data_IF_135451566173
#
_entry.id   IF_135451566173
#
_cell.length_a   1.000
_cell.length_b   1.000
_cell.length_c   1.000
_cell.angle_alpha   90.00
_cell.angle_beta   90.00
_cell.angle_gamma   90.00
#
_symmetry.space_group_name_H-M   'P 1'
#
loop_
_entity.id
_entity.type
_entity.pdbx_description
1 polymer ?
#
# COMPACT_ATOMS: atom_id res chain seq x y z
N UNK A 1 15.78 -14.33 36.33
CA UNK A 1 14.67 -13.63 35.94
C UNK A 1 14.28 -13.84 37.37
N UNK A 2 14.08 -13.22 38.14
CA UNK A 2 13.29 -13.11 39.47
C UNK A 2 12.54 -11.88 39.63
N UNK A 3 11.15 -12.23 39.75
CA UNK A 3 10.36 -12.07 39.81
C UNK A 3 9.38 -11.75 41.49
N UNK A 4 10.03 -10.38 41.82
CA UNK A 4 9.31 -9.41 43.05
C UNK A 4 7.96 -9.01 42.36
N UNK A 5 6.76 -9.01 43.35
CA UNK A 5 5.40 -8.63 43.30
C UNK A 5 5.56 -7.45 44.61
N UNK A 6 5.07 -5.87 44.23
CA UNK A 6 4.52 -5.39 45.54
C UNK A 6 3.57 -5.29 45.44
N UNK A 7 3.16 -5.36 46.55
CA UNK A 7 1.98 -5.45 47.71
C UNK A 7 0.96 -4.38 47.00
N UNK A 8 -0.38 -4.25 47.00
CA UNK A 8 -1.80 -3.15 47.64
C UNK A 8 -0.90 -1.82 47.37
N UNK A 9 -1.13 -0.93 46.54
CA UNK A 9 -1.48 0.31 46.10
C UNK A 9 -2.06 0.63 44.46
N UNK A 10 -2.88 1.27 44.58
CA UNK A 10 -3.80 1.37 43.18
C UNK A 10 -3.15 2.88 42.51
N UNK A 11 -2.64 2.39 41.34
CA UNK A 11 -1.69 3.44 40.60
C UNK A 11 -2.71 3.69 39.57
N UNK A 12 -2.90 5.09 40.20
CA UNK A 12 -3.42 6.08 38.54
C UNK A 12 -2.28 5.98 37.42
N UNK A 13 -2.74 5.52 36.55
CA UNK A 13 -1.82 6.02 34.92
C UNK A 13 -2.40 6.66 34.19
N UNK A 14 -1.50 7.90 34.74
CA UNK A 14 -0.60 9.48 34.30
C UNK A 14 0.20 9.03 33.33
N UNK A 15 -0.73 8.60 31.86
CA UNK A 15 0.66 9.38 31.19
C UNK A 15 1.73 10.28 30.54
N UNK A 16 3.03 10.46 31.49
CA UNK A 16 3.06 11.59 30.86
C UNK A 16 3.98 11.31 29.17
N UNK A 17 2.83 12.32 28.21
CA UNK A 17 3.11 12.57 27.31
C UNK A 17 5.00 12.89 27.10
N UNK A 18 5.19 12.10 26.57
CA UNK A 18 7.16 12.28 26.13
C UNK A 18 6.88 13.43 25.62
N UNK A 19 8.16 14.49 25.49
CA UNK A 19 8.08 15.88 25.03
C UNK A 19 8.68 15.27 23.91
N UNK A 20 7.88 15.11 22.55
CA UNK A 20 8.97 14.82 21.22
C UNK A 20 10.53 15.70 21.28
N UNK A 21 10.92 14.96 21.10
CA UNK A 21 12.45 15.52 20.54
C UNK A 21 12.06 15.50 18.93
N UNK A 22 12.48 16.92 18.89
CA UNK A 22 12.49 17.28 17.57
C UNK A 22 13.88 16.95 17.13
N UNK A 23 14.26 15.68 16.73
CA UNK A 23 15.53 15.03 15.90
C UNK A 23 15.64 16.17 14.65
N UNK A 24 15.80 17.40 14.93
CA UNK A 24 16.47 18.29 13.54
C UNK A 24 17.41 17.29 13.06
N UNK A 25 17.59 16.35 12.16
CA UNK A 25 18.64 15.69 11.55
C UNK A 25 18.62 16.42 10.23
N UNK A 26 19.93 16.94 10.10
CA UNK A 26 20.02 17.76 8.56
C UNK A 26 19.57 17.18 7.85
N UNK A 27 18.43 17.95 6.57
CA UNK A 27 18.01 17.02 6.15
C UNK A 27 18.93 16.54 5.00
N UNK A 28 18.90 15.41 4.37
CA UNK A 28 19.96 15.20 3.45
C UNK A 28 20.10 15.64 2.34
N UNK A 29 21.23 16.28 2.47
CA UNK A 29 21.36 17.25 0.72
C UNK A 29 21.34 16.04 -0.03
N UNK A 30 20.06 16.39 -0.92
CA UNK A 30 19.36 15.52 -2.00
C UNK A 30 20.70 15.90 -3.44
N UNK A 31 21.05 14.58 -3.81
CA UNK A 31 22.34 15.09 -4.95
C UNK A 31 21.52 15.84 -6.04
N UNK A 32 22.26 16.88 -6.65
CA UNK A 32 21.92 18.09 -7.51
C UNK A 32 21.37 17.54 -8.73
N UNK A 33 21.37 16.30 -8.84
CA UNK A 33 20.66 15.61 -10.55
C UNK A 33 19.62 14.78 -10.30
N UNK A 34 18.11 15.44 -9.24
CA UNK A 34 16.97 15.04 -9.29
C UNK A 34 16.40 15.76 -10.64
N UNK A 35 16.71 16.69 -11.49
CA UNK A 35 15.86 17.00 -12.62
C UNK A 35 16.14 16.44 -13.67
N UNK A 36 17.01 15.70 -13.61
CA UNK A 36 17.22 14.30 -14.72
C UNK A 36 16.60 13.08 -14.54
N UNK A 37 15.60 12.97 -13.52
CA UNK A 37 15.03 11.85 -13.21
C UNK A 37 13.46 12.26 -14.07
N UNK A 38 13.14 13.18 -14.66
CA UNK A 38 11.46 13.54 -14.80
C UNK A 38 10.97 12.61 -16.11
N UNK A 39 11.99 12.41 -16.81
CA UNK A 39 11.41 12.04 -18.28
C UNK A 39 11.62 10.32 -18.28
N UNK A 40 10.88 9.39 -17.56
CA UNK A 40 10.18 7.86 -17.36
C UNK A 40 11.24 6.88 -16.76
N UNK A 41 10.80 5.71 -17.21
CA UNK A 41 11.57 4.51 -16.13
C UNK A 41 12.90 4.62 -16.51
N UNK A 42 13.64 3.95 -15.36
CA UNK A 42 15.37 4.05 -15.12
C UNK A 42 15.82 2.71 -15.26
N UNK A 43 16.67 2.24 -15.75
CA UNK A 43 17.31 0.93 -15.15
C UNK A 43 18.86 1.16 -15.08
N UNK A 44 18.99 0.53 -13.39
CA UNK A 44 21.04 0.66 -13.30
C UNK A 44 21.45 0.18 -14.57
N UNK A 45 22.50 0.44 -14.24
CA UNK A 45 23.93 0.30 -15.06
C UNK A 45 24.29 -1.11 -15.16
N UNK A 46 24.31 -1.67 -14.15
CA UNK A 46 24.92 -3.26 -13.86
C UNK A 46 23.89 -4.16 -13.95
N UNK A 47 22.54 -3.98 -14.51
CA UNK A 47 21.47 -4.97 -14.98
C UNK A 47 22.07 -4.89 -16.39
N UNK A 48 21.81 -6.61 -17.00
CA UNK A 48 22.15 -7.05 -18.12
C UNK A 48 21.66 -6.41 -19.07
N UNK A 49 22.42 -6.23 -20.57
CA UNK A 49 21.85 -5.28 -21.45
C UNK A 49 20.98 -6.03 -22.70
N UNK A 50 20.87 -6.90 -22.34
CA UNK A 50 19.44 -8.06 -22.88
C UNK A 50 18.04 -7.54 -22.14
N UNK A 51 17.66 -7.06 -21.06
CA UNK A 51 17.38 -7.04 -20.36
C UNK A 51 16.67 -5.29 -21.17
N UNK A 52 17.02 -4.31 -21.31
CA UNK A 52 16.96 -3.34 -22.43
C UNK A 52 16.33 -3.62 -23.74
N UNK A 53 16.49 -4.45 -24.29
CA UNK A 53 15.81 -5.07 -25.62
C UNK A 53 14.41 -5.59 -25.09
N UNK A 54 14.56 -6.45 -23.83
CA UNK A 54 13.41 -7.49 -23.47
C UNK A 54 12.33 -6.35 -22.56
N UNK A 55 12.92 -5.06 -22.75
CA UNK A 55 11.62 -3.80 -21.87
C UNK A 55 10.85 -3.71 -23.03
N UNK A 56 10.99 -3.55 -24.17
CA UNK A 56 10.86 -2.96 -25.36
C UNK A 56 10.11 -1.83 -25.46
N UNK A 57 9.24 -1.62 -25.87
CA UNK A 57 8.42 -0.36 -26.20
C UNK A 57 8.53 0.88 -25.02
N UNK A 58 8.42 0.53 -23.99
CA UNK A 58 8.64 1.25 -22.84
C UNK A 58 9.68 1.68 -22.37
N UNK A 59 11.03 1.55 -22.98
CA UNK A 59 12.42 2.13 -23.08
C UNK A 59 12.48 2.75 -21.74
N UNK A 60 13.66 1.93 -21.21
CA UNK A 60 14.20 2.35 -19.59
C UNK A 60 15.49 3.18 -19.93
N UNK A 61 15.63 4.07 -19.66
CA UNK A 61 17.03 5.01 -19.54
C UNK A 61 17.60 4.36 -18.59
N UNK A 62 19.11 4.38 -18.77
CA UNK A 62 20.34 3.56 -18.38
C UNK A 62 20.99 4.70 -17.24
N UNK A 63 21.07 4.43 -15.88
CA UNK A 63 21.53 5.30 -15.02
C UNK A 63 22.24 4.83 -13.87
N UNK A 64 22.87 5.29 -13.43
CA UNK A 64 24.24 5.02 -11.68
C UNK A 64 23.01 4.68 -10.66
N UNK A 65 21.76 4.01 -10.50
CA UNK A 65 20.92 4.20 -9.71
C UNK A 65 21.47 3.53 -8.60
N UNK A 66 21.77 2.39 -8.35
CA UNK A 66 22.82 1.64 -7.27
C UNK A 66 23.70 2.55 -5.75
N UNK A 67 24.76 3.29 -7.52
CA UNK A 67 25.29 4.28 -6.26
C UNK A 67 24.30 5.68 -5.80
N UNK A 68 23.70 5.79 -5.75
CA UNK A 68 22.76 7.06 -5.77
C UNK A 68 21.81 6.36 -4.36
N UNK A 69 21.93 4.96 -4.62
CA UNK A 69 20.66 4.68 -3.42
C UNK A 69 19.40 4.03 -3.52
N UNK A 70 19.64 4.76 -4.80
CA UNK A 70 18.44 3.63 -5.14
C UNK A 70 18.11 1.98 -5.94
N UNK A 71 17.28 1.27 -6.33
CA UNK A 71 17.14 0.03 -6.56
C UNK A 71 17.65 -0.18 -8.32
N UNK A 72 17.40 -1.08 -8.36
CA UNK A 72 17.50 -1.99 -10.15
C UNK A 72 16.94 -1.43 -11.01
N UNK A 73 15.78 -0.79 -10.31
CA UNK A 73 14.55 0.30 -11.79
C UNK A 73 14.13 1.10 -10.18
N UNK A 74 13.48 2.18 -11.71
CA UNK A 74 13.05 3.14 -10.81
C UNK A 74 12.13 4.28 -11.81
N UNK A 75 10.74 4.42 -11.10
CA UNK A 75 9.67 5.19 -11.58
C UNK A 75 9.50 6.34 -10.81
N UNK A 76 8.19 7.03 -11.65
CA UNK A 76 7.09 7.51 -10.67
C UNK A 76 6.06 7.33 -11.50
N UNK A 77 5.26 6.91 -10.60
CA UNK A 77 3.64 6.09 -10.94
C UNK A 77 3.20 7.44 -11.32
N UNK A 78 1.27 7.88 -11.83
CA UNK A 78 0.45 9.10 -12.24
C UNK A 78 0.05 9.71 -10.73
N UNK A 79 0.61 9.69 -9.56
CA UNK A 79 0.31 10.35 -8.34
C UNK A 79 1.79 10.95 -8.28
N UNK A 80 2.91 10.77 -8.79
CA UNK A 80 4.69 10.56 -8.79
C UNK A 80 5.19 10.50 -7.64
N UNK A 81 4.31 9.64 -6.81
CA UNK A 81 5.66 8.33 -5.59
C UNK A 81 6.16 7.65 -6.52
N UNK A 82 7.20 7.26 -5.58
CA UNK A 82 8.28 6.69 -6.20
C UNK A 82 8.17 5.04 -6.38
N UNK A 83 8.54 4.53 -7.64
CA UNK A 83 8.70 3.03 -7.70
C UNK A 83 10.00 2.22 -7.73
N UNK A 84 10.50 1.42 -6.57
CA UNK A 84 11.45 0.86 -7.06
C UNK A 84 11.31 -0.74 -7.08
N UNK A 85 12.40 -1.02 -7.79
CA UNK A 85 12.45 -2.62 -8.05
C UNK A 85 13.71 -2.63 -7.19
N UNK A 86 13.74 -4.27 -6.91
CA UNK A 86 15.17 -4.77 -7.05
C UNK A 86 14.58 -6.13 -7.64
N UNK A 87 16.08 -6.34 -8.04
CA UNK A 87 15.96 -7.87 -9.17
C UNK A 87 16.67 -8.84 -8.34
N UNK A 88 16.27 -9.87 -7.73
CA UNK A 88 16.94 -10.81 -7.56
C UNK A 88 17.35 -12.05 -8.01
N UNK A 89 18.27 -12.82 -8.02
CA UNK A 89 17.97 -14.68 -8.19
C UNK A 89 17.93 -15.23 -7.23
N UNK A 90 17.90 -16.79 -7.07
CA UNK A 90 17.71 -17.40 -6.26
C UNK A 90 18.48 -17.91 -5.53
N UNK A 91 20.15 -17.66 -6.29
CA UNK A 91 21.23 -18.18 -6.07
C UNK A 91 21.65 -16.82 -5.32
N UNK A 92 21.44 -15.49 -5.19
CA UNK A 92 21.87 -14.52 -4.22
C UNK A 92 21.03 -14.72 -2.75
N UNK A 93 20.21 -15.57 -2.83
CA UNK A 93 19.74 -15.76 -1.19
C UNK A 93 20.29 -16.79 -0.50
N UNK A 94 21.74 -17.40 -1.15
CA UNK A 94 22.55 -18.32 -0.27
C UNK A 94 22.92 -16.71 0.76
N UNK A 95 23.09 -15.88 0.82
CA UNK A 95 23.41 -14.80 1.95
C UNK A 95 22.85 -13.73 2.34
N UNK A 96 21.55 -14.57 3.17
CA UNK A 96 20.77 -13.31 3.61
C UNK A 96 21.32 -12.25 4.20
N UNK A 97 22.30 -12.02 5.06
CA UNK A 97 22.66 -11.00 5.87
C UNK A 97 22.57 -9.97 5.02
N UNK A 98 23.59 -10.18 3.85
CA UNK A 98 23.60 -8.93 2.62
C UNK A 98 22.61 -8.66 1.96
N UNK A 99 21.60 -9.10 1.82
CA UNK A 99 20.50 -9.27 1.18
C UNK A 99 19.05 -8.52 2.34
N UNK A 100 19.51 -8.95 3.41
CA UNK A 100 18.55 -7.97 4.35
C UNK A 100 19.29 -6.54 4.74
N UNK A 101 20.87 -6.28 4.72
CA UNK A 101 21.10 -5.30 4.57
C UNK A 101 21.35 -4.10 3.60
N UNK A 102 20.87 -5.19 2.48
CA UNK A 102 20.42 -4.15 1.34
C UNK A 102 18.89 -3.59 1.54
N UNK A 103 18.09 -4.43 2.13
CA UNK A 103 16.91 -3.97 2.25
C UNK A 103 16.74 -2.62 3.15
N UNK A 104 17.45 -3.30 4.34
CA UNK A 104 17.49 -2.28 5.03
C UNK A 104 17.79 -0.73 4.40
N UNK A 105 18.75 -0.75 3.98
CA UNK A 105 19.54 0.55 3.39
C UNK A 105 18.41 1.19 2.14
N UNK A 106 17.77 0.62 1.20
CA UNK A 106 16.75 1.20 1.21
C UNK A 106 15.77 1.37 1.57
N UNK A 107 15.06 0.96 2.63
CA UNK A 107 13.87 1.74 3.57
C UNK A 107 14.42 2.65 4.50
N UNK A 108 15.67 2.82 4.75
CA UNK A 108 16.31 3.88 5.47
C UNK A 108 16.70 5.22 4.37
N UNK A 109 16.95 5.07 3.72
CA UNK A 109 17.30 6.04 2.05
C UNK A 109 16.06 6.63 2.01
N UNK A 110 15.00 5.78 1.33
CA UNK A 110 13.91 6.14 0.51
C UNK A 110 12.26 5.66 1.50
N UNK A 111 12.17 5.97 2.34
CA UNK A 111 11.21 5.81 3.25
C UNK A 111 9.97 5.82 2.74
N UNK A 112 9.52 6.84 1.92
CA UNK A 112 8.43 6.88 0.85
C UNK A 112 8.30 6.15 -0.53
N UNK A 113 9.30 5.59 -0.74
CA UNK A 113 9.49 5.08 -2.22
C UNK A 113 8.46 3.33 -1.96
N UNK A 114 7.31 2.92 -2.67
CA UNK A 114 7.30 1.97 -3.16
C UNK A 114 8.66 0.89 -3.48
N UNK A 115 8.95 -0.27 -2.27
CA UNK A 115 9.97 -1.14 -2.62
C UNK A 115 9.28 -2.21 -3.14
N UNK A 116 9.67 -2.95 -4.40
CA UNK A 116 9.04 -4.59 -4.84
C UNK A 116 10.37 -4.99 -5.03
N UNK A 117 9.84 -6.45 -5.35
CA UNK A 117 11.46 -7.26 -5.04
C UNK A 117 10.74 -8.04 -6.16
N UNK A 118 11.96 -8.34 -6.68
CA UNK A 118 11.46 -9.32 -8.48
C UNK A 118 12.42 -10.72 -7.62
N UNK A 119 11.83 -12.10 -7.27
CA UNK A 119 12.93 -13.15 -7.10
C UNK A 119 12.13 -13.92 -8.58
N UNK A 120 13.58 -13.93 -9.28
CA UNK A 120 13.86 -14.60 -10.60
C UNK A 120 14.65 -15.93 -10.37
N UNK A 121 14.06 -16.48 -11.06
CA UNK A 121 13.99 -18.41 -11.42
C UNK A 121 13.40 -19.12 -10.99
N UNK A 122 13.48 -20.36 -11.23
CA UNK A 122 13.19 -21.54 -10.78
C UNK A 122 14.06 -22.19 -9.89
N UNK A 123 13.51 -22.29 -8.73
CA UNK A 123 14.34 -23.39 -7.18
C UNK A 123 13.85 -24.32 -6.79
N UNK A 124 14.20 -25.70 -7.15
CA UNK A 124 13.66 -26.60 -6.37
C UNK A 124 14.00 -27.10 -4.59
N UNK A 125 13.43 -27.62 -3.99
CA UNK A 125 14.09 -28.43 -2.78
C UNK A 125 14.59 -29.97 -3.05
N UNK A 126 15.89 -30.16 -2.72
CA UNK A 126 16.45 -31.18 -2.70
C UNK A 126 17.03 -31.65 -1.05
N UNK A 127 17.66 -33.08 -1.16
CA UNK A 127 17.97 -33.45 0.25
C UNK A 127 19.16 -32.39 1.17
N UNK A 128 20.05 -31.75 0.16
CA UNK A 128 21.13 -30.99 0.70
C UNK A 128 20.71 -29.32 0.88
N UNK A 129 19.20 -29.09 0.55
CA UNK A 129 19.25 -27.61 0.76
C UNK A 129 18.21 -27.47 -0.99
N UNK A 130 18.82 -26.42 -2.10
CA UNK A 130 17.86 -26.76 -2.95
C UNK A 130 18.82 -26.48 -4.37
N UNK A 131 18.60 -26.51 -5.42
CA UNK A 131 19.14 -26.79 -6.56
C UNK A 131 18.01 -25.73 -7.59
N UNK A 132 18.82 -24.46 -8.07
CA UNK A 132 18.12 -23.52 -9.08
C UNK A 132 18.24 -24.15 -10.56
N UNK A 133 17.65 -23.39 -11.35
CA UNK A 133 17.21 -24.08 -12.89
C UNK A 133 17.23 -22.62 -13.78
N UNK A 134 18.04 -23.05 -14.67
CA UNK A 134 18.53 -21.99 -16.13
C UNK A 134 17.65 -22.43 -17.00
N UNK A 135 17.13 -21.47 -17.66
CA UNK A 135 16.21 -21.58 -19.28
C UNK A 135 17.35 -21.79 -20.12
N UNK A 136 17.42 -22.60 -21.15
CA UNK A 136 17.88 -23.23 -21.49
C UNK A 136 17.41 -23.72 -23.22
N UNK A 137 17.63 -22.74 -24.21
CA UNK A 137 16.95 -23.32 -25.17
C UNK A 137 17.15 -24.28 -25.86
N UNK A 138 16.60 -25.83 -26.57
CA UNK A 138 16.71 -27.04 -26.78
C UNK A 138 15.91 -27.26 -27.91
N UNK A 139 16.35 -27.80 -29.12
CA UNK A 139 15.37 -27.91 -30.21
C UNK A 139 14.08 -27.25 -30.33
N UNK A 140 13.82 -25.72 -30.43
CA UNK A 140 12.98 -25.10 -30.41
C UNK A 140 11.79 -24.76 -29.06
N UNK A 141 12.43 -25.62 -27.88
CA UNK A 141 11.90 -25.25 -26.84
C UNK A 141 12.85 -25.19 -25.69
N UNK A 142 12.07 -24.18 -24.51
CA UNK A 142 12.72 -23.89 -23.45
C UNK A 142 12.51 -24.78 -22.20
N UNK A 143 13.84 -25.31 -22.29
CA UNK A 143 13.78 -26.28 -21.41
C UNK A 143 14.33 -25.36 -19.81
N UNK A 144 14.02 -26.06 -18.79
CA UNK A 144 14.78 -25.88 -17.48
C UNK A 144 15.60 -27.14 -16.97
N UNK A 145 17.04 -26.24 -16.76
CA UNK A 145 18.18 -27.94 -16.70
C UNK A 145 19.10 -27.06 -15.45
N UNK A 146 19.03 -27.95 -14.24
CA UNK A 146 19.75 -27.95 -13.28
C UNK A 146 20.98 -27.22 -13.15
N UNK A 147 21.20 -26.22 -11.92
CA UNK A 147 22.59 -25.29 -12.22
C UNK A 147 23.26 -25.16 -11.08
N UNK A 148 23.09 -24.27 -10.55
CA UNK A 148 23.77 -24.03 -9.32
C UNK A 148 23.03 -24.42 -8.25
N UNK A 149 23.17 -24.82 -6.51
CA UNK A 149 22.12 -24.90 -5.86
C UNK A 149 23.28 -24.14 -4.35
N UNK A 150 21.99 -24.19 -3.27
CA UNK A 150 22.48 -23.54 -2.16
C UNK A 150 22.47 -24.53 -1.26
N UNK A 151 22.89 -24.72 -0.11
CA UNK A 151 23.24 -25.69 0.62
C UNK A 151 22.31 -25.32 2.22
N UNK A 152 21.24 -24.12 1.90
CA UNK A 152 20.20 -23.79 2.77
C UNK A 152 18.84 -24.41 2.52
N UNK A 153 18.42 -24.92 3.77
CA UNK A 153 17.24 -26.05 3.28
C UNK A 153 15.86 -24.67 2.85
N UNK A 154 15.16 -25.27 1.49
CA UNK A 154 14.15 -24.39 1.24
C UNK A 154 13.30 -23.71 1.89
N UNK A 155 13.14 -24.46 3.28
CA UNK A 155 11.79 -24.31 4.60
C UNK A 155 12.69 -22.49 4.85
N UNK A 156 13.30 -23.07 5.13
CA UNK A 156 14.67 -21.69 5.97
C UNK A 156 14.13 -20.30 4.74
N UNK A 157 14.38 -20.55 3.50
CA UNK A 157 14.40 -19.50 2.37
C UNK A 157 12.52 -19.03 2.56
N UNK A 158 12.16 -20.06 2.65
CA UNK A 158 10.20 -19.63 2.18
C UNK A 158 10.19 -19.15 3.64
N UNK A 159 10.90 -19.28 4.66
CA UNK A 159 9.94 -18.91 5.83
C UNK A 159 10.52 -17.24 6.34
N UNK A 160 11.78 -17.15 6.05
CA UNK A 160 12.34 -15.92 5.60
C UNK A 160 11.69 -15.13 4.89
N UNK A 161 11.62 -14.96 3.47
CA UNK A 161 10.89 -14.48 2.14
C UNK A 161 9.52 -13.83 2.73
N UNK A 162 8.97 -14.94 3.52
CA UNK A 162 7.57 -14.80 3.90
C UNK A 162 7.70 -13.38 5.42
N UNK A 163 8.91 -13.38 6.04
CA UNK A 163 8.52 -12.46 7.14
C UNK A 163 9.38 -10.73 6.54
N UNK A 164 10.36 -11.23 5.50
CA UNK A 164 10.65 -10.04 4.39
C UNK A 164 9.07 -9.72 3.90
N UNK A 165 8.47 -10.28 3.08
CA UNK A 165 6.99 -9.91 2.61
C UNK A 165 6.27 -8.45 3.46
N UNK A 166 6.59 -8.85 4.38
CA UNK A 166 6.51 -7.83 5.36
C UNK A 166 6.58 -5.80 5.50
N UNK A 167 7.67 -6.27 4.30
CA UNK A 167 8.40 -4.86 4.68
C UNK A 167 7.93 -4.13 3.31
N UNK A 168 8.33 -5.09 2.55
CA UNK A 168 8.36 -5.44 1.08
C UNK A 168 7.57 -6.33 0.08
N UNK A 169 6.96 -5.76 -0.81
CA UNK A 169 6.13 -6.48 -1.95
C UNK A 169 6.93 -7.48 -2.61
N UNK A 170 6.70 -8.72 -2.64
CA UNK A 170 7.46 -9.75 -3.22
C UNK A 170 6.81 -10.38 -4.34
N UNK A 171 7.18 -9.97 -5.80
CA UNK A 171 7.11 -11.07 -7.07
C UNK A 171 7.50 -11.95 -7.49
N UNK A 172 7.61 -12.78 -8.55
CA UNK A 172 8.59 -14.18 -8.73
C UNK A 172 8.04 -14.54 -10.35
N UNK A 173 9.43 -14.75 -10.74
CA UNK A 173 9.22 -14.43 -12.32
C UNK A 173 10.14 -16.06 -12.72
N UNK A 174 10.38 -16.72 -13.77
CA UNK A 174 11.05 -17.93 -14.06
C UNK A 174 12.11 -17.84 -14.72
N UNK A 175 12.40 -16.49 -15.45
CA UNK A 175 13.15 -16.00 -16.51
C UNK A 175 13.10 -14.16 -16.49
N UNK A 176 14.35 -14.12 -16.91
CA UNK A 176 14.96 -12.59 -17.64
C UNK A 176 13.53 -12.47 -18.15
N UNK A 177 13.15 -12.84 -19.53
CA UNK A 177 11.70 -12.58 -20.62
C UNK A 177 10.48 -12.14 -19.18
N UNK A 178 10.24 -13.15 -18.24
CA UNK A 178 9.18 -12.85 -17.61
C UNK A 178 9.32 -11.57 -16.43
N UNK A 179 10.74 -11.58 -15.97
CA UNK A 179 10.93 -10.46 -15.25
C UNK A 179 10.81 -8.57 -16.68
N UNK A 180 11.10 -8.77 -17.36
CA UNK A 180 10.85 -7.55 -18.14
C UNK A 180 9.59 -7.72 -18.55
N UNK A 181 9.00 -8.44 -18.75
CA UNK A 181 7.37 -8.91 -19.16
C UNK A 181 6.11 -7.91 -17.85
N UNK A 182 6.65 -8.42 -16.91
CA UNK A 182 6.22 -8.26 -15.10
C UNK A 182 6.55 -6.40 -15.14
N UNK A 183 8.17 -6.11 -15.30
CA UNK A 183 7.94 -4.52 -14.89
C UNK A 183 7.38 -3.72 -15.73
N UNK A 184 7.15 -4.12 -17.24
CA UNK A 184 6.61 -3.46 -18.46
C UNK A 184 4.90 -3.12 -18.03
N UNK A 185 4.64 -4.29 -17.65
CA UNK A 185 3.26 -4.84 -17.13
C UNK A 185 2.95 -3.71 -15.75
N UNK A 186 3.60 -3.78 -14.55
CA UNK A 186 3.84 -2.72 -13.65
C UNK A 186 3.35 -1.36 -14.09
N UNK A 187 4.79 -0.97 -14.78
CA UNK A 187 5.02 0.60 -15.21
C UNK A 187 3.67 1.00 -15.81
N UNK A 188 3.49 0.38 -16.95
CA UNK A 188 2.12 0.30 -17.57
C UNK A 188 0.81 0.89 -17.07
N UNK A 189 0.37 -0.38 -15.62
CA UNK A 189 -0.34 0.03 -14.84
C UNK A 189 0.04 1.07 -14.04
N UNK A 190 0.80 1.91 -13.13
CA UNK A 190 1.18 2.73 -12.70
C UNK A 190 0.90 3.76 -13.43
N UNK A 191 1.30 3.89 -14.55
CA UNK A 191 0.50 5.02 -15.43
C UNK A 191 -0.52 5.79 -15.89
N UNK A 192 -1.31 4.91 -14.98
CA UNK A 192 -2.77 4.98 -15.42
C UNK A 192 -3.96 5.68 -14.15
N UNK A 193 -4.07 6.88 -14.41
CA UNK A 193 -5.00 7.93 -13.80
C UNK A 193 -5.81 6.83 -13.00
N UNK A 194 -6.23 6.00 -13.41
CA UNK A 194 -7.73 4.79 -13.07
C UNK A 194 -7.58 3.75 -13.13
N UNK A 195 -7.65 2.55 -12.27
CA UNK A 195 -7.74 0.98 -12.52
C UNK A 195 -9.40 0.68 -12.04
N UNK A 196 -10.26 -0.58 -12.72
CA UNK A 196 -11.07 -0.80 -12.56
C UNK A 196 -11.25 -1.98 -11.59
N UNK A 197 -9.72 -2.29 -11.47
CA UNK A 197 -9.38 -3.79 -10.95
C UNK A 197 -10.05 -3.84 -9.28
N UNK A 198 -11.00 -4.67 -9.25
CA UNK A 198 -11.96 -5.01 -7.97
C UNK A 198 -12.87 -3.88 -7.52
N UNK A 199 -13.11 -2.76 -8.58
CA UNK A 199 -14.10 -2.12 -7.73
C UNK A 199 -15.55 -2.28 -8.35
N UNK A 200 -15.73 -3.42 -9.33
CA UNK A 200 -17.16 -3.98 -9.33
C UNK A 200 -17.91 -4.77 -7.75
N UNK A 201 -16.58 -5.49 -7.03
CA UNK A 201 -16.49 -5.98 -5.73
C UNK A 201 -16.63 -5.55 -4.70
N UNK A 202 -15.55 -4.89 -4.84
CA UNK A 202 -15.12 -3.69 -3.32
C UNK A 202 -15.69 -2.52 -3.35
N UNK A 203 -17.41 -2.51 -3.03
CA UNK A 203 -17.10 -0.98 -2.94
C UNK A 203 -16.61 -0.35 -1.78
N UNK A 204 -15.93 0.84 -2.11
CA UNK A 204 -15.64 0.98 -0.27
C UNK A 204 -17.17 1.81 0.00
N UNK A 205 -17.64 0.86 1.12
CA UNK A 205 -18.56 1.43 1.66
C UNK A 205 -18.07 2.45 2.90
N UNK A 206 -18.01 3.81 2.11
CA UNK A 206 -17.28 4.48 3.22
C UNK A 206 -18.78 5.54 4.42
N UNK A 207 -18.62 4.09 4.99
CA UNK A 207 -19.63 4.30 6.07
C UNK A 207 -19.07 4.87 6.77
N UNK A 208 -18.98 6.15 7.12
CA UNK A 208 -19.21 7.04 8.17
C UNK A 208 -20.44 8.06 8.01
N UNK A 209 -21.72 6.94 8.41
CA UNK A 209 -22.76 7.58 8.78
C UNK A 209 -22.86 8.98 9.83
N UNK A 210 -22.80 9.97 9.44
CA UNK A 210 -23.12 10.85 10.09
C UNK A 210 -23.99 10.74 11.53
N UNK A 211 -23.52 11.06 12.84
CA UNK A 211 -23.78 10.07 13.68
C UNK A 211 -25.05 11.29 13.95
N UNK A 212 -24.95 12.98 13.45
CA UNK A 212 -26.61 13.56 13.24
C UNK A 212 -27.58 13.37 12.39
N UNK A 213 -27.54 12.10 11.40
CA UNK A 213 -28.12 11.05 10.26
C UNK A 213 -28.98 10.20 11.31
N UNK A 214 -27.91 9.52 11.73
CA UNK A 214 -28.24 8.03 12.48
C UNK A 214 -29.02 8.74 13.72
N UNK A 215 -28.82 9.44 14.55
CA UNK A 215 -30.18 10.24 15.51
C UNK A 215 -31.13 10.89 14.98
N UNK A 216 -30.96 11.25 13.95
CA UNK A 216 -32.30 11.86 13.38
C UNK A 216 -33.44 10.72 12.89
N UNK A 217 -32.61 9.50 12.30
CA UNK A 217 -33.70 8.38 12.35
C UNK A 217 -34.14 7.42 13.18
N UNK A 218 -32.89 7.85 14.33
CA UNK A 218 -33.92 7.07 15.64
C UNK A 218 -34.97 7.79 16.34
N UNK A 219 -35.10 8.93 15.79
CA UNK A 219 -36.19 9.54 16.31
C UNK A 219 -37.64 9.88 16.12
N UNK A 220 -37.90 9.20 15.06
CA UNK A 220 -39.11 9.31 14.51
C UNK A 220 -38.90 8.01 12.86
N UNK A 221 -40.02 7.26 13.00
CA UNK A 221 -40.29 6.44 11.92
C UNK A 221 -40.96 7.12 10.79
N UNK A 222 -40.22 6.81 9.57
CA UNK A 222 -40.45 7.61 8.02
C UNK A 222 -39.49 8.10 7.63
N UNK A 223 -38.89 8.57 8.89
CA UNK A 223 -37.10 9.37 8.35
C UNK A 223 -36.37 8.57 8.07
N UNK A 224 -36.07 7.72 6.57
CA UNK A 224 -34.88 7.29 6.00
C UNK A 224 -33.58 8.13 5.24
N UNK A 225 -32.60 7.31 5.63
CA UNK A 225 -31.39 8.10 5.20
C UNK A 225 -31.39 9.42 4.55
N UNK A 226 -31.57 9.14 3.41
CA UNK A 226 -31.37 10.21 2.17
C UNK A 226 -32.53 12.03 2.85
N UNK A 227 -33.52 11.51 3.48
CA UNK A 227 -34.31 12.69 4.28
C UNK A 227 -33.62 13.02 5.19
N UNK A 228 -32.93 12.16 6.15
CA UNK A 228 -32.23 12.53 7.58
C UNK A 228 -31.34 13.23 7.30
N UNK A 229 -30.38 13.02 6.07
CA UNK A 229 -29.16 13.75 5.15
C UNK A 229 -29.50 15.57 4.76
N UNK A 230 -30.90 15.19 3.90
CA UNK A 230 -31.21 16.33 3.52
C UNK A 230 -31.90 17.48 4.68
N UNK A 231 -31.99 16.93 5.77
CA UNK A 231 -32.54 17.78 6.88
C UNK A 231 -31.01 18.02 7.63
N UNK A 232 -30.22 17.23 8.19
CA UNK A 232 -29.18 17.72 8.37
C UNK A 232 -28.13 18.59 7.56
N UNK A 233 -28.02 18.34 6.24
CA UNK A 233 -27.44 19.40 5.15
C UNK A 233 -28.27 20.62 5.27
N UNK A 234 -29.40 20.83 5.31
CA UNK A 234 -29.95 22.16 5.30
C UNK A 234 -29.79 22.33 6.91
N UNK A 235 -30.60 22.34 7.80
CA UNK A 235 -30.16 22.54 9.37
C UNK A 235 -28.86 22.43 10.30
N UNK A 236 -27.90 21.68 9.93
CA UNK A 236 -27.06 21.70 10.16
C UNK A 236 -26.78 20.26 11.46
N UNK A 237 -27.36 20.20 12.04
CA UNK A 237 -27.60 19.43 13.35
C UNK A 237 -28.64 18.88 13.84
N UNK A 238 -29.49 17.31 14.15
CA UNK A 238 -30.29 17.50 14.91
C UNK A 238 -31.28 18.52 15.35
N UNK A 239 -30.74 19.27 16.36
CA UNK A 239 -30.44 19.78 17.71
C UNK A 239 -31.53 21.22 16.50
N UNK A 240 -31.24 21.51 15.88
CA UNK A 240 -31.82 22.59 14.64
C UNK A 240 -33.25 22.27 14.28
N UNK A 241 -32.89 20.58 13.75
CA UNK A 241 -34.20 20.25 13.00
C UNK A 241 -35.25 20.15 14.56
N UNK A 242 -34.75 19.77 15.78
CA UNK A 242 -36.22 19.61 16.43
C UNK A 242 -36.98 20.94 17.35
N UNK A 243 -35.56 22.28 16.70
CA UNK A 243 -36.18 23.38 17.25
C UNK A 243 -36.77 24.10 15.85
N UNK A 244 -36.51 23.77 14.48
CA UNK A 244 -37.65 24.24 13.93
C UNK A 244 -38.89 24.37 13.65
N UNK A 245 -39.56 24.91 13.09
CA UNK A 245 -41.14 25.23 13.27
C UNK A 245 -41.56 24.44 12.10
N UNK A 246 -42.95 23.78 12.26
CA UNK A 246 -43.38 22.10 10.96
C UNK A 246 -43.35 23.43 9.43
N UNK A 247 -43.66 24.57 10.01
CA UNK A 247 -43.97 25.10 7.79
C UNK A 247 -42.06 24.94 7.63
N UNK A 248 -40.69 25.49 8.52
CA UNK A 248 -39.58 25.71 7.91
C UNK A 248 -39.21 23.73 7.17
N UNK A 249 -39.35 23.04 8.55
CA UNK A 249 -39.27 21.30 7.98
C UNK A 249 -39.67 20.97 6.61
N UNK A 250 -40.95 21.60 6.29
CA UNK A 250 -41.47 21.29 5.24
C UNK A 250 -40.91 21.71 3.22
N UNK A 251 -39.85 22.70 3.42
CA UNK A 251 -38.86 22.81 2.74
C UNK A 251 -38.29 22.07 2.17
N UNK A 252 -37.80 20.81 3.30
CA UNK A 252 -36.99 19.85 2.28
C UNK A 252 -37.65 18.74 1.73
N UNK A 253 -37.78 18.46 0.14
CA UNK A 253 -37.78 17.45 -0.67
C UNK A 253 -38.72 16.16 0.23
N UNK A 254 -40.36 15.71 0.23
CA UNK A 254 -39.86 14.72 1.03
C UNK A 254 -40.50 14.46 2.75
N UNK A 255 -40.30 15.89 3.11
CA UNK A 255 -41.13 16.06 4.21
C UNK A 255 -42.33 17.30 4.27
N UNK A 256 -43.62 16.39 4.10
CA UNK A 256 -44.68 16.91 4.51
C UNK A 256 -45.08 17.46 5.82
N UNK A 257 -45.82 18.60 5.74
CA UNK A 257 -46.26 18.84 7.22
C UNK A 257 -46.65 17.55 8.21
N UNK A 258 -47.36 16.71 7.84
CA UNK A 258 -47.42 15.20 8.80
C UNK A 258 -46.57 14.48 9.31
N UNK A 259 -45.29 14.81 8.96
CA UNK A 259 -44.21 13.94 8.82
C UNK A 259 -43.57 15.07 9.76
N UNK A 260 -43.78 16.32 9.22
CA UNK A 260 -42.52 17.27 10.59
C UNK A 260 -43.04 17.37 11.96
N UNK A 261 -44.37 17.53 12.01
CA UNK A 261 -44.92 17.18 13.76
C UNK A 261 -45.03 16.21 14.06
N UNK A 262 -44.84 15.35 13.26
CA UNK A 262 -44.42 14.07 14.21
C UNK A 262 -43.38 13.59 14.72
N UNK A 263 -42.48 14.15 13.53
CA UNK A 263 -40.97 14.06 14.02
C UNK A 263 -40.89 14.85 15.32
N UNK A 264 -41.23 16.27 15.85
CA UNK A 264 -41.16 17.46 16.71
C UNK A 264 -42.13 16.88 17.64
N UNK A 265 -43.46 15.93 17.60
CA UNK A 265 -44.16 15.38 18.61
C UNK A 265 -43.29 14.61 19.37
N UNK A 266 -42.23 13.33 18.42
CA UNK A 266 -41.79 12.37 19.07
C UNK A 266 -40.75 13.16 19.60
N UNK A 267 -40.06 14.10 19.63
CA UNK A 267 -39.27 14.75 20.09
C UNK A 267 -39.41 15.53 21.41
N UNK A 268 -41.18 15.55 21.89
CA UNK A 268 -41.09 15.70 23.30
C UNK A 268 -42.10 17.73 23.11
N UNK A 269 -42.12 18.01 21.90
CA UNK A 269 -43.08 19.14 20.84
C UNK A 269 -44.55 18.69 21.20
N UNK A 270 -45.01 18.83 22.15
CA UNK A 270 -46.77 18.77 22.38
C UNK A 270 -47.53 19.80 21.42
N UNK A 271 -46.60 20.62 21.29
CA UNK A 271 -47.61 22.69 21.12
C UNK A 271 -47.25 22.67 19.43
N UNK A 272 -47.37 21.27 18.49
CA UNK A 272 -46.62 21.53 17.26
C UNK A 272 -48.21 20.45 16.80
#
# INVERSE_FOLDING_TARGET
MVIVFPESGGAELVTQEKPAIVDVRPTPSFPTNVSRMEDGPLIDVHEPEVMKSLLGPVGFNQYHLNSDGYADYYWKDWEGKERHVERKTWGELGVLDKVEEQIWRHLTKQPQAHLTWILEGVAMPNDSGYTTYKETPSKGRSLFVPSSGGSRPMKMLHAWLYQIGKFVEIHYTSCLLSTANLLTAMYQADQRESHSTLHRYYRQVDWHPNPQVGKLMAIADGIGEKKAEALIERFGTVWMVLKADPAMLTTVKGVGMVLAKRILRKAGRPDV
#
